data_IF_750709775425
#
_entry.id   IF_750709775425
#
_cell.length_a   1.000
_cell.length_b   1.000
_cell.length_c   1.000
_cell.angle_alpha   90.00
_cell.angle_beta   90.00
_cell.angle_gamma   90.00
#
_symmetry.space_group_name_H-M   'P 1'
#
loop_
_entity.id
_entity.type
_entity.pdbx_description
1 polymer ?
#
# COMPACT_ATOMS: atom_id res chain seq x y z
N UNK A 1 -6.48 22.12 54.96
CA UNK A 1 -5.68 23.09 53.38
C UNK A 1 -5.74 20.95 52.34
N UNK A 2 -6.58 21.05 51.61
CA UNK A 2 -6.52 19.79 50.86
C UNK A 2 -5.70 20.07 49.75
N UNK A 3 -4.55 18.01 49.65
CA UNK A 3 -3.90 17.85 48.92
C UNK A 3 -4.59 17.26 47.92
N UNK A 4 -4.74 17.57 46.58
CA UNK A 4 -5.55 16.82 45.28
C UNK A 4 -4.27 15.71 45.16
N UNK A 5 -4.38 14.59 45.21
CA UNK A 5 -4.16 13.30 44.28
C UNK A 5 -4.28 13.72 43.02
N UNK A 6 -3.41 13.41 42.04
CA UNK A 6 -3.44 13.13 40.80
C UNK A 6 -3.45 11.88 40.46
N UNK A 7 -4.53 10.97 40.08
CA UNK A 7 -4.11 9.34 40.02
C UNK A 7 -4.04 9.26 38.57
N UNK A 8 -3.43 8.24 38.28
CA UNK A 8 -2.62 7.74 36.64
C UNK A 8 -3.47 8.04 36.20
N UNK A 9 -3.04 8.06 34.87
CA UNK A 9 -4.24 7.96 33.26
C UNK A 9 -4.06 7.09 32.93
N UNK A 10 -5.22 6.37 33.23
CA UNK A 10 -5.21 4.95 32.41
C UNK A 10 -4.82 4.96 30.98
N UNK A 11 -3.73 4.03 30.64
CA UNK A 11 -3.04 3.84 29.31
C UNK A 11 -4.55 2.83 28.88
N UNK A 12 -5.19 3.30 28.03
CA UNK A 12 -6.38 2.44 27.10
C UNK A 12 -5.24 1.56 26.67
N UNK A 13 -5.28 -0.55 27.09
CA UNK A 13 -4.53 -1.13 26.36
C UNK A 13 -5.60 -1.22 25.12
N UNK A 14 -4.86 -1.46 23.59
CA UNK A 14 -5.84 -1.74 22.94
C UNK A 14 -5.79 -2.97 22.63
N UNK A 15 -6.98 -3.74 22.60
CA UNK A 15 -7.73 -5.27 22.94
C UNK A 15 -6.92 -5.97 21.15
N UNK A 16 -6.08 -6.80 21.62
CA UNK A 16 -5.95 -7.76 19.86
C UNK A 16 -7.17 -7.50 19.47
N UNK A 17 -7.20 -7.59 18.07
CA UNK A 17 -8.44 -7.43 17.22
C UNK A 17 -9.38 -8.84 17.17
N UNK A 18 -10.29 -8.88 17.27
CA UNK A 18 -11.35 -10.37 17.05
C UNK A 18 -10.68 -11.15 15.54
N UNK A 19 -10.87 -12.15 15.58
CA UNK A 19 -10.33 -12.78 14.43
C UNK A 19 -11.19 -12.60 12.84
N UNK A 20 -10.45 -12.27 12.02
CA UNK A 20 -11.19 -11.78 10.88
C UNK A 20 -11.38 -10.29 10.59
N UNK A 21 -11.16 -9.47 11.49
CA UNK A 21 -11.31 -8.09 11.48
C UNK A 21 -9.95 -7.16 10.63
N UNK A 22 -10.22 -6.54 10.15
CA UNK A 22 -9.50 -5.37 9.16
C UNK A 22 -9.58 -4.19 10.02
N UNK A 23 -8.57 -3.40 10.24
CA UNK A 23 -8.37 -2.08 11.25
C UNK A 23 -8.17 -1.45 10.11
N UNK A 24 -9.21 -0.40 10.41
CA UNK A 24 -9.43 0.84 9.33
C UNK A 24 -9.42 1.90 10.59
N UNK A 25 -8.42 3.32 9.64
CA UNK A 25 -8.63 4.39 10.63
C UNK A 25 -9.21 5.67 9.59
N UNK A 26 -10.18 6.19 10.12
CA UNK A 26 -11.38 7.10 8.89
C UNK A 26 -11.00 8.69 9.36
N UNK A 27 -10.66 9.37 8.73
CA UNK A 27 -10.35 10.64 8.92
C UNK A 27 -10.83 11.71 7.93
N UNK A 28 -11.40 12.82 8.44
CA UNK A 28 -11.85 14.15 7.06
C UNK A 28 -13.46 13.48 6.79
N UNK A 29 -13.44 14.82 5.99
CA UNK A 29 -14.86 15.01 5.17
C UNK A 29 -14.71 14.64 3.55
N UNK A 30 -15.94 14.24 3.28
CA UNK A 30 -15.87 14.26 1.45
C UNK A 30 -16.18 13.02 0.84
N UNK A 31 -15.95 13.20 -0.27
CA UNK A 31 -15.90 11.98 -1.40
C UNK A 31 -14.69 10.70 -0.53
N UNK A 32 -15.45 9.03 -0.24
CA UNK A 32 -14.23 8.27 0.39
C UNK A 32 -13.27 8.01 -0.49
N UNK A 33 -11.81 7.59 -0.21
CA UNK A 33 -10.57 7.57 -0.04
C UNK A 33 -10.20 6.15 0.48
N UNK A 34 -9.76 5.63 -0.34
CA UNK A 34 -9.22 4.10 0.51
C UNK A 34 -8.04 3.97 0.58
N UNK A 35 -6.97 4.44 1.17
CA UNK A 35 -5.57 3.96 1.30
C UNK A 35 -5.37 2.32 1.99
N UNK A 36 -4.40 1.68 0.84
CA UNK A 36 -3.60 0.45 0.77
C UNK A 36 -2.22 0.54 0.79
N UNK A 37 -1.34 -0.12 1.87
CA UNK A 37 -0.09 -0.22 2.08
C UNK A 37 0.25 -0.94 1.54
N UNK A 38 1.80 -1.04 1.27
CA UNK A 38 2.31 -2.73 1.11
C UNK A 38 3.30 -3.62 1.85
N UNK A 39 3.45 -3.97 1.31
CA UNK A 39 4.12 -5.52 2.19
C UNK A 39 4.77 -4.84 3.21
N UNK A 40 4.82 -5.72 4.47
CA UNK A 40 5.36 -5.37 5.45
C UNK A 40 5.17 -4.53 6.24
N UNK A 41 4.32 -3.46 5.40
CA UNK A 41 4.08 -1.93 6.20
C UNK A 41 2.52 -2.10 7.12
N UNK A 42 1.80 -0.94 7.50
CA UNK A 42 0.70 -0.49 7.85
C UNK A 42 0.25 1.07 7.71
N UNK A 43 -1.16 1.17 7.84
CA UNK A 43 -1.83 2.50 7.64
C UNK A 43 -1.10 3.65 8.34
N UNK A 44 -0.24 3.86 8.82
CA UNK A 44 0.23 4.70 10.57
C UNK A 44 0.91 5.27 8.99
N UNK A 45 1.46 4.14 8.03
CA UNK A 45 2.47 4.97 7.29
C UNK A 45 2.37 6.45 6.31
N UNK A 46 0.76 6.24 6.17
CA UNK A 46 0.51 7.70 5.66
C UNK A 46 0.45 8.77 6.69
N UNK A 47 0.97 8.79 7.88
CA UNK A 47 0.73 10.13 8.18
C UNK A 47 1.10 11.64 7.86
N UNK A 48 2.17 11.61 7.06
CA UNK A 48 2.17 12.79 6.61
C UNK A 48 1.53 13.25 5.63
N UNK A 49 1.26 12.07 5.07
CA UNK A 49 -0.06 12.24 3.54
C UNK A 49 -1.89 12.55 4.16
N UNK A 50 -1.71 11.99 5.34
CA UNK A 50 -3.17 11.89 5.64
C UNK A 50 -3.73 13.72 5.93
N UNK A 51 -3.21 14.58 6.51
CA UNK A 51 -3.92 15.78 6.67
C UNK A 51 -4.65 16.25 5.60
N UNK A 52 -3.37 16.04 4.43
CA UNK A 52 -3.52 16.84 2.51
C UNK A 52 -4.36 15.96 2.10
N UNK A 53 -4.89 15.20 2.23
CA UNK A 53 -6.18 14.10 1.26
C UNK A 53 -7.07 14.48 2.33
N UNK A 54 -7.64 14.21 3.90
CA UNK A 54 -8.44 14.65 4.87
C UNK A 54 -8.74 15.88 4.37
N UNK A 55 -8.17 17.05 3.76
CA UNK A 55 -8.76 18.14 3.82
C UNK A 55 -9.64 18.60 2.92
N UNK A 56 -9.98 17.12 1.86
CA UNK A 56 -10.61 17.33 0.80
C UNK A 56 -11.13 15.72 0.67
N UNK A 57 -11.02 14.52 1.46
CA UNK A 57 -12.12 13.10 1.12
C UNK A 57 -12.20 13.11 2.47
N UNK A 58 -12.72 12.01 2.88
CA UNK A 58 -12.59 10.87 3.67
C UNK A 58 -11.89 10.03 3.83
N UNK A 59 -11.09 10.20 4.48
CA UNK A 59 -10.00 9.21 4.10
C UNK A 59 -9.98 7.97 4.85
N UNK A 60 -10.10 6.92 4.45
CA UNK A 60 -10.21 5.23 5.17
C UNK A 60 -8.62 4.87 4.74
N UNK A 61 -7.90 4.91 5.90
CA UNK A 61 -6.61 4.14 6.13
C UNK A 61 -6.51 2.67 5.99
N UNK A 62 -6.39 1.69 5.37
CA UNK A 62 -6.62 0.72 5.96
C UNK A 62 -5.06 -0.43 6.42
N UNK A 63 -5.00 -0.97 7.26
CA UNK A 63 -4.33 -2.14 7.68
C UNK A 63 -4.43 -3.57 7.03
N UNK A 64 -3.72 -3.56 5.88
CA UNK A 64 -4.34 -5.05 5.32
C UNK A 64 -4.08 -6.02 5.93
N UNK A 65 -5.10 -7.03 6.00
CA UNK A 65 -4.59 -8.35 6.38
C UNK A 65 -3.76 -9.08 7.17
N UNK A 66 -3.14 -9.24 8.30
CA UNK A 66 -2.32 -10.17 8.83
C UNK A 66 -1.01 -8.72 9.08
N UNK A 67 -1.00 -7.42 8.41
CA UNK A 67 -0.58 -6.08 8.94
C UNK A 67 -0.95 -5.65 10.13
N UNK A 68 -0.12 -4.50 10.70
CA UNK A 68 -0.44 -3.82 11.55
C UNK A 68 -1.85 -4.03 12.87
N UNK A 69 -2.63 -3.53 13.05
CA UNK A 69 -3.53 -4.16 14.05
C UNK A 69 -5.16 -4.83 13.41
N UNK A 70 -4.37 -5.59 11.99
CA UNK A 70 -5.57 -6.39 11.26
C UNK A 70 -5.17 -7.88 11.48
N UNK A 71 -6.10 -8.48 11.79
CA UNK A 71 -6.18 -10.02 12.03
C UNK A 71 -5.90 -10.50 10.51
N UNK A 72 -5.05 -11.45 10.26
CA UNK A 72 -4.81 -12.60 9.08
C UNK A 72 -5.79 -13.08 8.40
N UNK A 73 -6.16 -13.11 7.13
CA UNK A 73 -7.16 -14.23 6.40
C UNK A 73 -6.87 -15.51 6.81
N UNK A 74 -8.04 -16.40 6.27
CA UNK A 74 -7.53 -17.83 6.04
C UNK A 74 -8.47 -18.47 5.30
N UNK A 75 -8.41 -19.02 4.23
CA UNK A 75 -7.25 -18.81 3.75
C UNK A 75 -6.82 -17.49 3.11
N UNK A 76 -4.64 -17.28 3.19
CA UNK A 76 -4.31 -16.13 2.91
C UNK A 76 -4.15 -15.95 1.50
N UNK A 77 -5.03 -15.44 0.72
CA UNK A 77 -4.80 -14.85 -0.59
C UNK A 77 -4.97 -13.78 -1.08
N UNK A 78 -4.99 -13.39 -2.10
CA UNK A 78 -5.16 -12.25 -2.76
C UNK A 78 -6.88 -11.40 -2.72
N UNK A 79 -7.63 -12.77 -3.05
CA UNK A 79 -8.72 -12.43 -3.23
C UNK A 79 -9.57 -12.53 -1.79
N UNK A 80 -9.39 -13.55 -0.53
CA UNK A 80 -9.83 -13.24 0.69
C UNK A 80 -8.82 -11.78 1.42
N UNK A 81 -7.79 -11.18 0.63
CA UNK A 81 -7.63 -9.89 1.06
C UNK A 81 -8.70 -9.20 0.58
N UNK A 82 -9.09 -8.69 -0.37
CA UNK A 82 -10.24 -7.67 -1.09
C UNK A 82 -11.31 -8.10 -0.33
N UNK A 83 -11.81 -8.98 -0.45
CA UNK A 83 -13.08 -9.35 0.34
C UNK A 83 -13.24 -9.04 1.98
N UNK A 84 -12.20 -9.19 2.60
CA UNK A 84 -11.91 -8.60 4.05
C UNK A 84 -11.73 -7.09 3.89
N UNK A 85 -10.87 -6.29 3.35
CA UNK A 85 -11.05 -5.07 2.92
C UNK A 85 -12.07 -4.39 2.78
N UNK A 86 -13.07 -5.46 1.09
CA UNK A 86 -14.39 -4.71 0.88
C UNK A 86 -15.29 -4.76 2.23
N UNK A 87 -15.22 -5.36 3.01
CA UNK A 87 -16.18 -5.26 4.04
C UNK A 87 -16.07 -4.93 5.30
N UNK A 88 -14.78 -4.20 5.45
CA UNK A 88 -14.11 -3.61 6.43
C UNK A 88 -14.52 -1.88 6.36
N UNK A 89 -14.73 -1.76 5.02
CA UNK A 89 -14.52 0.00 4.54
C UNK A 89 -16.03 0.36 4.13
N UNK A 90 -16.87 1.43 4.29
CA UNK A 90 -18.33 2.20 4.71
C UNK A 90 -18.55 1.72 3.19
N UNK A 91 -20.11 1.00 3.65
CA UNK A 91 -20.58 0.54 2.05
C UNK A 91 -21.85 2.05 1.59
N UNK A 92 -21.90 2.24 0.71
CA UNK A 92 -22.85 3.55 -0.40
C UNK A 92 -22.22 4.02 -1.18
N UNK A 93 -21.35 4.98 -1.16
CA UNK A 93 -20.71 5.61 -2.06
C UNK A 93 -19.78 4.49 -2.89
N UNK A 94 -19.59 4.74 -4.14
CA UNK A 94 -18.36 4.32 -5.05
C UNK A 94 -16.87 4.95 -4.53
N UNK A 95 -16.02 4.07 -4.20
CA UNK A 95 -14.75 4.90 -3.22
C UNK A 95 -13.75 4.91 -4.44
N UNK A 96 -12.76 6.32 -4.42
CA UNK A 96 -11.51 6.65 -4.77
C UNK A 96 -10.52 5.64 -3.97
N UNK A 97 -9.83 4.80 -4.35
CA UNK A 97 -8.46 3.49 -4.02
C UNK A 97 -7.37 4.28 -4.32
N UNK A 98 -6.91 4.42 -3.32
CA UNK A 98 -5.15 4.39 -3.69
C UNK A 98 -4.29 3.63 -3.12
N UNK A 99 -3.85 2.64 -3.92
CA UNK A 99 -2.74 1.35 -3.10
C UNK A 99 -1.14 1.52 -3.62
N UNK A 100 -0.28 1.26 -2.91
CA UNK A 100 0.80 1.23 -2.74
C UNK A 100 1.46 0.07 -2.79
N UNK A 101 2.03 -0.28 -4.06
CA UNK A 101 2.99 -1.63 -4.10
C UNK A 101 1.76 -2.84 -4.34
N UNK A 102 2.39 -3.58 -3.22
CA UNK A 102 1.05 -4.99 -2.38
C UNK A 102 -0.42 -4.56 -2.84
N UNK A 103 -0.46 -3.07 -2.51
CA UNK A 103 -1.84 -2.30 -2.15
C UNK A 103 -2.50 -1.99 -3.47
N UNK A 104 -1.55 -1.89 -4.28
CA UNK A 104 -2.20 -1.39 -6.13
C UNK A 104 -2.14 -2.85 -6.73
N UNK A 105 -1.87 -4.11 -6.41
CA UNK A 105 -2.34 -5.71 -6.60
C UNK A 105 -3.45 -5.60 -5.75
N UNK A 106 -3.88 -5.17 -5.00
CA UNK A 106 -5.47 -5.42 -3.99
C UNK A 106 -6.42 -4.34 -4.57
N UNK A 107 -5.69 -3.43 -5.28
CA UNK A 107 -7.09 -2.37 -5.92
C UNK A 107 -7.18 -2.51 -6.99
N UNK A 108 -6.28 -3.63 -7.90
CA UNK A 108 -6.31 -4.02 -9.38
C UNK A 108 -7.40 -4.86 -9.13
N UNK A 109 -7.36 -6.00 -8.28
CA UNK A 109 -7.87 -7.13 -8.25
C UNK A 109 -9.75 -6.53 -7.72
N UNK A 110 -9.53 -5.59 -6.37
CA UNK A 110 -10.67 -5.36 -5.87
C UNK A 110 -11.79 -4.44 -7.22
N UNK A 111 -11.04 -3.59 -8.18
CA UNK A 111 -11.62 -2.61 -9.50
C UNK A 111 -12.12 -3.87 -10.12
N UNK A 112 -11.58 -4.98 -10.30
CA UNK A 112 -11.86 -6.08 -11.35
C UNK A 112 -12.90 -7.03 -10.81
N UNK A 113 -12.92 -7.69 -9.71
CA UNK A 113 -14.17 -8.05 -9.08
C UNK A 113 -15.10 -7.09 -8.80
N UNK A 114 -15.62 -6.14 -8.50
CA UNK A 114 -16.47 -5.69 -7.95
C UNK A 114 -16.36 -3.81 -8.66
N UNK A 115 -16.62 -3.49 -9.79
CA UNK A 115 -16.31 -2.76 -11.13
C UNK A 115 -17.20 -1.69 -10.26
N UNK A 116 -18.53 -1.73 -9.41
CA UNK A 116 -19.42 -0.86 -9.52
C UNK A 116 -18.80 -0.49 -8.18
N UNK A 117 -18.20 -0.62 -6.86
CA UNK A 117 -17.68 -0.50 -5.78
C UNK A 117 -16.07 0.72 -6.03
N UNK A 118 -15.92 0.94 -7.10
CA UNK A 118 -14.43 1.33 -7.20
C UNK A 118 -15.15 2.98 -8.67
N UNK A 119 -14.71 3.89 -7.84
CA UNK A 119 -15.38 5.17 -8.83
C UNK A 119 -13.76 5.00 -9.79
N UNK A 120 -12.70 5.08 -8.99
CA UNK A 120 -11.21 5.75 -9.92
C UNK A 120 -10.58 4.98 -9.28
N UNK A 121 -8.94 5.00 -9.34
CA UNK A 121 -8.10 3.83 -8.99
C UNK A 121 -6.49 4.84 -8.94
N UNK A 122 -5.89 4.99 -7.87
CA UNK A 122 -4.47 5.63 -8.32
C UNK A 122 -3.78 4.65 -7.54
N UNK A 123 -2.52 4.01 -8.29
CA UNK A 123 -1.93 2.99 -8.67
C UNK A 123 -0.48 3.56 -8.36
N UNK A 124 -0.05 3.14 -7.21
CA UNK A 124 1.39 4.28 -6.78
C UNK A 124 2.73 3.02 -6.73
N UNK A 125 3.37 2.91 -7.40
CA UNK A 125 5.04 2.06 -7.72
C UNK A 125 4.49 0.59 -7.25
N UNK A 126 3.31 0.24 -8.55
CA UNK A 126 3.17 -1.33 -8.48
C UNK A 126 3.37 -1.86 -9.92
N UNK A 127 2.78 -3.11 -9.67
CA UNK A 127 3.41 -4.04 -11.15
C UNK A 127 2.27 -4.71 -11.32
N UNK A 128 2.01 -5.16 -12.57
CA UNK A 128 0.73 -6.61 -12.88
C UNK A 128 1.75 -7.57 -12.36
N UNK A 129 2.37 -7.84 -12.13
CA UNK A 129 3.68 -8.76 -12.02
C UNK A 129 4.76 -8.30 -11.64
N UNK A 130 5.38 -8.92 -9.90
CA UNK A 130 6.29 -8.36 -9.39
C UNK A 130 7.91 -8.89 -10.11
N UNK A 131 7.54 -10.72 -10.50
CA UNK A 131 8.65 -11.18 -10.61
C UNK A 131 8.85 -11.17 -12.22
N UNK A 132 10.36 -11.13 -12.26
CA UNK A 132 10.88 -10.79 -14.11
C UNK A 132 10.49 -12.44 -15.01
N UNK A 133 10.14 -12.19 -15.64
CA UNK A 133 10.15 -13.39 -16.79
C UNK A 133 10.62 -13.50 -18.40
N UNK A 134 10.68 -14.55 -19.17
CA UNK A 134 10.93 -13.97 -20.50
C UNK A 134 10.13 -13.09 -21.16
N UNK A 135 9.25 -12.85 -20.65
CA UNK A 135 7.85 -12.01 -21.18
C UNK A 135 7.58 -11.01 -20.59
N UNK A 136 8.52 -10.97 -19.88
CA UNK A 136 7.77 -9.48 -18.60
C UNK A 136 9.45 -8.94 -17.72
N UNK A 137 9.82 -8.38 -18.60
CA UNK A 137 12.09 -8.37 -18.14
C UNK A 137 11.49 -6.74 -17.24
N UNK A 138 9.73 -6.26 -16.54
CA UNK A 138 9.89 -5.11 -15.77
C UNK A 138 9.55 -5.28 -14.66
N UNK A 139 10.44 -6.11 -14.22
CA UNK A 139 10.02 -6.33 -12.72
C UNK A 139 11.27 -6.63 -11.64
N UNK A 140 11.11 -7.12 -10.67
CA UNK A 140 12.44 -7.83 -9.89
C UNK A 140 12.47 -9.32 -10.33
N UNK A 141 13.74 -9.40 -10.06
CA UNK A 141 14.49 -10.39 -10.66
C UNK A 141 14.05 -11.31 -9.21
N UNK A 142 13.29 -12.79 -9.94
CA UNK A 142 12.69 -13.86 -8.96
C UNK A 142 13.90 -14.38 -7.94
N UNK A 143 15.06 -14.53 -7.68
CA UNK A 143 16.40 -14.82 -7.02
C UNK A 143 16.29 -13.65 -5.72
N UNK A 144 16.15 -12.56 -5.81
CA UNK A 144 15.93 -11.21 -5.19
C UNK A 144 14.63 -11.51 -4.68
N UNK A 145 13.17 -11.74 -4.69
CA UNK A 145 12.28 -11.65 -3.87
C UNK A 145 12.25 -13.36 -3.01
N UNK A 146 12.92 -14.19 -3.43
CA UNK A 146 13.00 -15.60 -3.20
C UNK A 146 14.64 -15.44 -2.16
N UNK A 147 15.47 -14.88 -2.50
CA UNK A 147 16.23 -14.23 -0.76
C UNK A 147 15.33 -13.76 0.20
N UNK A 148 14.63 -12.65 -0.20
CA UNK A 148 13.79 -12.04 0.96
C UNK A 148 13.10 -13.03 1.50
N UNK A 149 12.50 -14.19 1.39
CA UNK A 149 11.58 -15.18 1.74
C UNK A 149 12.31 -15.91 2.33
N UNK A 150 13.66 -16.26 1.67
CA UNK A 150 14.71 -17.36 2.63
C UNK A 150 15.39 -16.59 3.72
N UNK A 151 14.94 -15.55 4.37
CA UNK A 151 15.85 -15.02 4.73
C UNK A 151 14.89 -14.16 6.07
N UNK A 152 13.63 -14.02 5.72
CA UNK A 152 12.68 -13.81 6.97
C UNK A 152 12.30 -14.40 7.91
N UNK A 153 12.83 -16.12 7.53
CA UNK A 153 12.76 -17.36 8.36
C UNK A 153 14.22 -17.02 9.85
N UNK A 154 15.50 -16.84 9.08
CA UNK A 154 16.51 -16.95 9.95
C UNK A 154 16.83 -15.74 10.27
N UNK A 155 16.48 -14.23 9.98
CA UNK A 155 16.99 -12.71 10.36
C UNK A 155 15.85 -11.57 10.31
N UNK A 156 14.33 -11.70 10.48
CA UNK A 156 13.45 -11.10 10.42
C UNK A 156 13.20 -9.58 10.36
N UNK A 157 13.87 -8.88 11.54
CA UNK A 157 13.95 -7.79 11.76
C UNK A 157 15.06 -6.91 10.90
N UNK A 158 16.26 -7.90 10.76
CA UNK A 158 17.38 -6.70 9.83
C UNK A 158 17.25 -7.22 7.82
N UNK A 159 16.16 -7.87 8.14
CA UNK A 159 15.57 -9.00 6.30
C UNK A 159 14.01 -7.47 6.21
N UNK A 160 13.67 -7.18 6.66
CA UNK A 160 12.75 -6.00 6.79
C UNK A 160 13.51 -4.59 6.75
N UNK A 161 14.56 -4.27 7.70
CA UNK A 161 14.94 -2.79 7.68
C UNK A 161 16.02 -2.90 6.75
N UNK A 162 16.45 -4.41 5.68
CA UNK A 162 16.86 -4.03 4.55
C UNK A 162 16.53 -3.84 3.28
N UNK A 163 15.02 -4.25 3.45
CA UNK A 163 14.07 -4.11 2.48
C UNK A 163 13.64 -2.47 2.41
N UNK A 164 13.20 -2.25 3.47
CA UNK A 164 13.03 -0.66 3.91
C UNK A 164 13.69 0.49 3.04
N UNK A 165 15.46 -0.39 2.68
CA UNK A 165 16.40 0.57 2.68
C UNK A 165 16.77 0.75 0.79
N UNK A 166 15.56 -0.30 0.66
CA UNK A 166 15.63 -1.21 -1.15
C UNK A 166 14.65 0.27 -1.61
N UNK A 167 13.34 0.18 -0.64
CA UNK A 167 12.91 1.12 -0.64
C UNK A 167 12.56 2.44 -1.56
N UNK A 168 14.32 3.32 -0.45
CA UNK A 168 14.39 4.46 -1.01
C UNK A 168 15.68 4.65 -1.86
N UNK A 169 15.93 3.31 -2.22
CA UNK A 169 17.48 3.30 -2.56
C UNK A 169 17.49 4.15 -4.09
N UNK A 170 18.65 5.10 -3.99
CA UNK A 170 18.44 6.54 -5.06
C UNK A 170 18.06 7.49 -4.78
N UNK A 171 16.82 7.34 -3.83
CA UNK A 171 16.22 8.85 -3.78
C UNK A 171 16.53 9.74 -3.38
N UNK A 172 16.33 11.10 -3.48
CA UNK A 172 16.86 12.21 -3.23
C UNK A 172 15.12 13.02 -1.85
N UNK A 173 15.41 13.07 -0.92
CA UNK A 173 16.10 13.13 0.13
C UNK A 173 15.62 11.66 1.20
N UNK A 174 15.87 10.49 0.73
CA UNK A 174 15.90 9.63 1.22
C UNK A 174 15.92 9.03 2.44
N UNK A 175 16.98 10.04 3.17
CA UNK A 175 16.84 9.83 4.46
C UNK A 175 15.96 9.64 5.91
N UNK A 176 15.52 10.80 5.01
CA UNK A 176 13.95 11.27 5.98
C UNK A 176 13.00 10.33 5.76
N UNK A 177 12.51 9.89 5.05
CA UNK A 177 11.68 9.06 4.59
C UNK A 177 12.12 7.82 5.27
N UNK A 178 13.32 7.27 5.27
CA UNK A 178 13.70 5.82 5.35
C UNK A 178 13.53 6.00 6.86
N UNK A 179 13.83 6.98 7.92
CA UNK A 179 13.64 7.49 9.25
C UNK A 179 12.53 7.15 9.50
N UNK A 180 11.39 7.80 8.73
CA UNK A 180 10.24 7.44 8.93
C UNK A 180 9.33 5.81 9.26
N UNK A 181 10.07 5.12 7.91
CA UNK A 181 9.41 3.72 7.76
C UNK A 181 9.97 3.25 8.74
N UNK A 182 11.24 3.38 9.09
CA UNK A 182 12.19 2.61 10.31
C UNK A 182 11.22 2.44 11.19
N UNK A 183 10.42 4.06 11.99
CA UNK A 183 10.00 4.55 12.90
C UNK A 183 8.61 3.61 13.32
N UNK A 184 8.14 3.48 11.59
CA UNK A 184 6.34 2.86 11.62
C UNK A 184 6.67 1.24 11.78
N UNK A 185 7.83 1.15 11.25
CA UNK A 185 8.23 -0.53 10.89
C UNK A 185 7.29 -1.73 11.66
N UNK A 186 7.58 -1.49 13.04
CA UNK A 186 7.01 -2.06 14.40
C UNK A 186 5.98 -1.55 15.35
N UNK A 187 5.52 -0.39 14.94
CA UNK A 187 5.30 0.92 15.60
C UNK A 187 3.04 0.12 15.73
N UNK A 188 3.18 -0.54 15.22
CA UNK A 188 1.54 -1.32 15.33
C UNK A 188 1.79 -2.75 15.97
N UNK A 189 3.36 -3.33 16.25
CA UNK A 189 3.55 -4.84 16.44
C UNK A 189 4.04 -5.51 15.13
N UNK A 190 4.65 -6.68 15.10
CA UNK A 190 5.15 -7.31 14.60
C UNK A 190 4.17 -8.17 13.30
N UNK A 191 4.42 -7.98 12.28
CA UNK A 191 3.46 -8.99 11.40
C UNK A 191 3.94 -10.56 11.29
N UNK A 192 3.67 -11.58 11.39
CA UNK A 192 3.49 -13.00 11.73
C UNK A 192 4.45 -13.10 10.65
N UNK A 193 6.20 -13.57 10.65
CA UNK A 193 6.92 -14.04 9.56
C UNK A 193 5.79 -15.06 8.89
N UNK A 194 5.12 -15.96 9.17
CA UNK A 194 4.19 -16.90 7.68
C UNK A 194 3.26 -16.19 7.55
N UNK A 195 2.97 -14.90 7.20
CA UNK A 195 1.69 -13.68 6.93
C UNK A 195 2.76 -13.20 5.43
N UNK A 196 3.79 -12.92 6.15
CA UNK A 196 4.68 -11.76 5.36
C UNK A 196 5.21 -12.89 4.30
N UNK A 197 5.70 -14.58 4.92
CA UNK A 197 6.09 -15.61 4.06
C UNK A 197 4.58 -15.31 2.96
N UNK A 198 3.50 -15.63 3.42
CA UNK A 198 2.31 -15.69 2.51
C UNK A 198 1.92 -14.69 1.45
N UNK A 199 2.47 -13.34 2.36
CA UNK A 199 2.24 -11.94 1.05
C UNK A 199 3.35 -11.96 -0.05
N UNK A 200 5.04 -12.31 0.54
CA UNK A 200 5.98 -12.52 -0.79
C UNK A 200 5.22 -13.55 -1.59
N UNK A 201 4.43 -14.85 -1.47
CA UNK A 201 4.17 -15.88 -1.93
C UNK A 201 2.96 -15.43 -3.16
N UNK A 202 1.94 -14.18 -2.55
CA UNK A 202 0.75 -13.21 -3.69
C UNK A 202 1.56 -12.77 -4.63
N UNK A 203 3.16 -11.91 -3.85
CA UNK A 203 4.37 -11.39 -4.91
C UNK A 203 4.66 -11.83 -5.94
N UNK A 204 4.86 -13.03 -5.38
CA UNK A 204 5.35 -13.72 -6.39
C UNK A 204 4.88 -14.65 -7.41
N UNK A 205 3.59 -14.68 -7.22
CA UNK A 205 2.99 -15.93 -8.03
C UNK A 205 1.67 -15.04 -9.37
N UNK A 206 1.82 -13.85 -8.48
CA UNK A 206 0.93 -12.91 -9.11
C UNK A 206 1.03 -12.45 -10.78
N UNK A 207 -0.13 -12.43 -11.43
CA UNK A 207 0.08 -11.80 -12.95
C UNK A 207 -1.46 -11.13 -13.17
N UNK A 208 -1.46 -10.28 -13.21
CA UNK A 208 -2.41 -8.99 -13.68
C UNK A 208 -2.73 -8.45 -15.26
N UNK A 209 -1.28 -9.37 -15.86
CA UNK A 209 -1.67 -8.79 -17.37
C UNK A 209 -2.51 -8.49 -17.72
N UNK A 210 -2.95 -9.75 -17.99
CA UNK A 210 -4.76 -10.53 -18.78
C UNK A 210 -5.57 -9.38 -18.40
N UNK A 211 -5.73 -9.16 -17.06
CA UNK A 211 -6.94 -8.47 -16.10
C UNK A 211 -6.96 -7.27 -16.46
N UNK A 212 -5.77 -6.14 -16.33
CA UNK A 212 -5.47 -5.21 -16.51
C UNK A 212 -5.98 -4.01 -17.65
N UNK A 213 -6.74 -4.62 -18.91
CA UNK A 213 -7.15 -4.39 -19.84
C UNK A 213 -8.87 -4.31 -19.66
N UNK A 214 -9.32 -5.35 -18.62
CA UNK A 214 -10.76 -5.28 -17.88
C UNK A 214 -10.87 -4.32 -16.60
N UNK A 215 -9.97 -3.64 -16.44
CA UNK A 215 -10.16 -2.38 -15.38
C UNK A 215 -10.60 -0.83 -15.82
N UNK A 216 -12.07 -1.15 -16.42
CA UNK A 216 -12.32 0.32 -17.12
C UNK A 216 -12.16 1.69 -16.03
N UNK A 217 -12.04 2.04 -14.90
CA UNK A 217 -12.00 2.70 -14.07
C UNK A 217 -11.51 3.73 -14.47
N UNK A 218 -11.21 4.94 -14.25
CA UNK A 218 -10.45 5.86 -14.11
C UNK A 218 -9.34 5.92 -13.42
N UNK A 219 -7.80 5.93 -13.91
CA UNK A 219 -6.80 4.88 -13.40
C UNK A 219 -5.34 6.39 -13.63
N UNK A 220 -4.85 6.61 -12.27
CA UNK A 220 -3.95 7.33 -12.19
C UNK A 220 -2.62 6.28 -12.03
N UNK A 221 -1.93 6.42 -12.57
CA UNK A 221 -0.75 5.42 -11.96
C UNK A 221 0.48 6.01 -12.26
N UNK A 222 0.78 6.08 -11.22
CA UNK A 222 2.09 6.90 -10.68
C UNK A 222 3.41 6.41 -10.02
N UNK A 223 4.48 6.32 -10.98
CA UNK A 223 5.68 5.82 -10.11
C UNK A 223 7.01 6.85 -10.01
N UNK A 224 7.63 6.11 -9.14
CA UNK A 224 9.28 6.69 -9.11
C UNK A 224 10.11 6.20 -10.39
N UNK A 225 10.97 7.35 -10.77
CA UNK A 225 11.74 6.86 -11.94
C UNK A 225 13.53 6.02 -11.29
N UNK A 226 13.51 5.90 -10.39
CA UNK A 226 14.32 5.78 -9.16
C UNK A 226 13.95 4.29 -8.57
N UNK A 227 12.89 3.89 -9.04
CA UNK A 227 12.37 2.40 -8.34
C UNK A 227 12.84 0.74 -8.87
N UNK A 228 13.28 0.32 -8.00
CA UNK A 228 13.57 -0.78 -8.33
C UNK A 228 12.69 -2.02 -8.37
N UNK A 229 12.12 -1.88 -7.28
CA UNK A 229 11.17 -3.23 -6.98
C UNK A 229 9.95 -2.97 -7.47
N UNK A 230 9.23 -1.70 -8.44
CA UNK A 230 8.29 -1.61 -9.21
C UNK A 230 8.81 -0.47 -10.44
N UNK A 231 9.68 -1.34 -11.48
CA UNK A 231 10.67 -0.68 -12.05
C UNK A 231 9.14 0.34 -12.57
N UNK A 232 9.65 1.80 -12.94
CA UNK A 232 8.96 2.81 -14.15
C UNK A 232 8.28 2.01 -15.13
N UNK A 233 9.00 1.28 -15.95
CA UNK A 233 8.89 0.44 -17.07
C UNK A 233 7.40 -0.17 -16.85
N UNK A 234 6.86 -0.65 -15.27
CA UNK A 234 5.93 -1.22 -15.58
C UNK A 234 4.89 -0.60 -15.23
N UNK A 235 4.86 0.35 -14.45
CA UNK A 235 4.01 1.57 -14.49
C UNK A 235 3.24 1.96 -15.40
N UNK A 236 4.30 2.31 -16.95
CA UNK A 236 4.30 2.77 -18.33
C UNK A 236 2.98 1.68 -18.88
N UNK A 237 3.60 0.69 -18.70
CA UNK A 237 3.25 -0.89 -19.43
C UNK A 237 1.52 -0.84 -19.32
N UNK A 238 1.23 -0.62 -17.69
CA UNK A 238 -0.19 -0.80 -17.02
C UNK A 238 -1.09 0.58 -17.50
N UNK A 239 -0.29 1.71 -17.53
CA UNK A 239 -1.23 2.72 -18.39
C UNK A 239 -1.47 2.56 -19.72
N UNK A 240 -0.66 2.08 -20.14
CA UNK A 240 -0.99 1.81 -22.06
C UNK A 240 -1.85 0.88 -21.83
N UNK A 241 -2.04 -0.26 -21.01
CA UNK A 241 -3.00 -1.76 -20.99
C UNK A 241 -4.23 -1.25 -20.41
N UNK A 242 -4.87 -0.68 -19.70
CA UNK A 242 -5.76 -0.38 -18.89
C UNK A 242 -6.64 0.73 -19.88
N UNK A 243 -8.03 0.71 -20.74
CA UNK A 243 -8.27 1.73 -20.95
C UNK A 243 -8.68 2.95 -20.97
N UNK A 244 -8.62 3.86 -19.22
CA UNK A 244 -8.90 4.79 -19.53
C UNK A 244 -7.61 5.07 -17.96
N UNK A 245 -6.39 5.45 -18.23
CA UNK A 245 -5.21 5.40 -17.39
C UNK A 245 -4.15 6.80 -17.78
N UNK A 246 -4.10 7.31 -17.11
CA UNK A 246 -3.04 8.38 -17.37
C UNK A 246 -1.90 8.03 -16.11
N UNK A 247 -0.13 8.43 -16.52
CA UNK A 247 0.59 7.76 -16.27
C UNK A 247 1.47 9.39 -15.94
N UNK A 248 2.07 9.29 -14.83
CA UNK A 248 2.85 10.11 -14.20
C UNK A 248 4.42 9.66 -13.43
N UNK A 249 5.31 10.17 -13.69
CA UNK A 249 6.46 10.05 -13.09
C UNK A 249 7.63 10.73 -12.42
N UNK A 250 8.00 10.30 -11.37
CA UNK A 250 8.34 11.46 -10.40
C UNK A 250 9.81 11.12 -10.37
N UNK A 251 10.63 12.40 -10.57
CA UNK A 251 11.81 12.57 -11.15
C UNK A 251 12.72 12.28 -9.44
N UNK A 252 13.77 11.53 -9.30
CA UNK A 252 14.69 11.34 -8.38
C UNK A 252 14.09 10.20 -7.35
N UNK A 253 12.88 10.01 -7.38
CA UNK A 253 11.91 9.10 -6.14
C UNK A 253 12.32 7.85 -6.30
N UNK A 254 12.55 6.83 -5.40
CA UNK A 254 12.26 5.06 -5.70
C UNK A 254 10.75 4.69 -5.25
N UNK A 255 10.62 3.46 -4.77
CA UNK A 255 9.39 2.97 -4.24
C UNK A 255 8.02 3.79 -3.40
N UNK A 256 9.07 4.94 -2.45
CA UNK A 256 7.96 5.45 -2.07
C UNK A 256 7.88 6.95 -2.17
N UNK A 257 7.66 7.32 -3.23
CA UNK A 257 7.30 8.59 -3.87
C UNK A 257 6.74 9.76 -2.47
N UNK A 258 5.67 9.49 -2.18
CA UNK A 258 4.56 9.91 -1.01
C UNK A 258 5.12 10.33 -0.02
N UNK A 259 6.37 9.93 0.48
CA UNK A 259 7.65 10.16 1.25
C UNK A 259 8.59 10.80 0.98
N UNK A 260 9.36 10.92 0.13
CA UNK A 260 10.50 11.26 -0.44
C UNK A 260 10.03 12.70 -1.39
N UNK A 261 9.02 12.70 -2.02
CA UNK A 261 8.66 13.77 -2.93
C UNK A 261 6.84 13.86 -2.56
N UNK A 262 6.83 14.51 -1.32
CA UNK A 262 5.78 14.71 -1.24
C UNK A 262 4.73 15.54 -1.87
N UNK A 263 5.60 17.05 -2.25
CA UNK A 263 4.67 17.98 -2.83
C UNK A 263 4.46 17.36 -4.66
N UNK A 264 5.61 16.74 -5.41
CA UNK A 264 5.09 16.14 -6.25
C UNK A 264 4.37 15.19 -6.49
N UNK A 265 4.01 14.17 -6.04
CA UNK A 265 3.18 13.54 -5.48
C UNK A 265 1.56 13.67 -5.37
N UNK A 266 2.21 14.82 -4.60
CA UNK A 266 0.32 15.47 -4.79
C UNK A 266 -0.10 16.54 -5.80
N UNK A 267 0.81 16.94 -6.50
CA UNK A 267 0.75 17.42 -7.86
C UNK A 267 0.25 16.18 -8.65
N UNK A 268 0.74 15.35 -8.88
CA UNK A 268 0.72 14.21 -9.36
C UNK A 268 -0.80 13.14 -9.73
N UNK A 269 -1.16 13.71 -7.91
CA UNK A 269 -2.42 12.56 -7.52
C UNK A 269 -3.91 14.12 -7.12
N UNK A 270 -3.57 14.84 -6.91
CA UNK A 270 -4.90 15.90 -6.76
C UNK A 270 -5.85 15.90 -7.59
N UNK A 271 -5.35 16.82 -8.63
CA UNK A 271 -6.35 17.00 -9.66
C UNK A 271 -7.23 15.43 -10.38
N UNK A 272 -6.79 14.70 -10.22
CA UNK A 272 -7.32 12.99 -10.46
C UNK A 272 -7.95 12.91 -9.15
N UNK A 273 -8.06 12.95 -8.12
CA UNK A 273 -8.49 12.24 -7.23
C UNK A 273 -9.51 13.39 -7.04
N UNK A 274 -9.81 14.17 -7.54
CA UNK A 274 -10.83 15.37 -7.69
C UNK A 274 -11.70 15.94 -8.67
N UNK A 275 -11.10 14.56 -9.87
CA UNK A 275 -12.18 14.18 -11.18
C UNK A 275 -11.21 15.20 -12.21
N UNK A 276 -11.08 15.93 -12.13
CA UNK A 276 -9.99 17.09 -12.95
C UNK A 276 -8.75 16.62 -13.78
#
# INVERSE_FOLDING_TARGET
MTGAATGPQSRTGERPSAPGRVHVESVGQGPPLVLLHGWALHSGLWGPLLPRLAARHRVHAVDLPGHGHSAATDPFTLEEIVAAVDAAVPVGEPLAVLGWSLGGAVAMTWARSQPARIARLALVCTSPRFVAGPDWPHAMAAATLSRFGDELSVAYRATLQRFLSLQLHGSDPGRAALALMRKHLFARGEPAPEVLGAALGILAAIDLRADAPSIAQPTRVIAGDRDTLAPPAAGRWLAAAMPDATYAEIGGAGHAPFLSHPDAFDHALGAFLDGR
#
